data_IF_551695690275
#
_entry.id   IF_551695690275
#
_cell.length_a   1.000
_cell.length_b   1.000
_cell.length_c   1.000
_cell.angle_alpha   90.00
_cell.angle_beta   90.00
_cell.angle_gamma   90.00
#
_symmetry.space_group_name_H-M   'P 1'
#
loop_
_entity.id
_entity.type
_entity.pdbx_description
1 polymer ?
#
# COMPACT_ATOMS: atom_id res chain seq x y z
N UNK A 1 -10.31 -2.38 -44.28
CA UNK A 1 -9.62 -3.00 -43.75
C UNK A 1 -9.46 -1.65 -42.50
N UNK A 2 -10.17 -1.43 -41.46
CA UNK A 2 -9.70 -0.66 -40.70
C UNK A 2 -8.61 -1.69 -40.12
N UNK A 3 -7.01 -0.96 -39.45
CA UNK A 3 -6.09 -1.61 -37.97
C UNK A 3 -7.09 -1.06 -36.78
N UNK A 4 -7.68 -2.15 -36.17
CA UNK A 4 -7.61 -2.42 -34.93
C UNK A 4 -6.69 -1.34 -33.92
N UNK A 5 -6.40 -0.47 -33.29
CA UNK A 5 -5.65 -0.15 -32.47
C UNK A 5 -4.82 -1.38 -31.67
N UNK A 6 -3.62 -1.56 -31.83
CA UNK A 6 -3.26 -2.58 -31.35
C UNK A 6 -3.25 -1.91 -29.89
N UNK A 7 -3.79 -2.17 -28.98
CA UNK A 7 -3.56 -1.84 -27.44
C UNK A 7 -2.51 -2.91 -27.34
N UNK A 8 -1.54 -1.96 -26.62
CA UNK A 8 -0.55 -2.94 -25.80
C UNK A 8 -1.40 -3.33 -24.43
N UNK A 9 -2.14 -4.78 -24.60
CA UNK A 9 -2.56 -5.90 -24.05
C UNK A 9 -1.79 -5.94 -22.90
N UNK A 10 -1.77 -4.89 -22.01
CA UNK A 10 -1.74 -5.11 -20.27
C UNK A 10 -1.76 -6.86 -20.25
N UNK A 11 -0.84 -7.29 -19.95
CA UNK A 11 -1.13 -8.99 -19.70
C UNK A 11 -2.19 -8.94 -18.48
N UNK A 12 -1.40 -8.36 -17.70
CA UNK A 12 -2.36 -8.03 -15.76
C UNK A 12 -3.54 -7.95 -16.01
N UNK A 13 -3.87 -6.92 -17.48
CA UNK A 13 -5.19 -6.46 -16.94
C UNK A 13 -5.91 -7.26 -17.89
N UNK A 14 -5.87 -8.53 -18.92
CA UNK A 14 -6.63 -9.35 -19.04
C UNK A 14 -6.54 -10.68 -18.35
N UNK A 15 -5.75 -10.66 -17.25
CA UNK A 15 -5.59 -11.52 -15.79
C UNK A 15 -6.90 -11.12 -15.07
N UNK A 16 -7.14 -10.28 -14.99
CA UNK A 16 -8.09 -9.65 -13.93
C UNK A 16 -9.75 -10.15 -14.22
N UNK A 17 -10.07 -10.43 -13.23
CA UNK A 17 -12.05 -10.83 -13.31
C UNK A 17 -12.39 -9.55 -14.13
N UNK A 18 -13.73 -10.16 -15.24
CA UNK A 18 -13.86 -9.41 -16.21
C UNK A 18 -15.43 -8.63 -15.24
N UNK A 19 -15.95 -9.10 -14.30
CA UNK A 19 -17.04 -8.76 -13.82
C UNK A 19 -17.03 -7.88 -12.34
N UNK A 20 -15.75 -7.93 -12.31
CA UNK A 20 -14.93 -6.90 -10.94
C UNK A 20 -14.67 -5.89 -11.44
N UNK A 21 -13.87 -5.90 -12.93
CA UNK A 21 -12.76 -4.77 -13.28
C UNK A 21 -13.87 -3.92 -13.75
N UNK A 22 -12.78 -2.78 -13.11
CA UNK A 22 -13.37 -0.89 -13.27
C UNK A 22 -12.06 -0.16 -13.85
N UNK A 23 -12.08 0.34 -15.51
CA UNK A 23 -11.32 1.08 -15.95
C UNK A 23 -10.63 2.09 -15.29
N UNK A 24 -11.40 2.58 -14.01
CA UNK A 24 -11.43 4.03 -13.56
C UNK A 24 -9.99 3.45 -12.66
N UNK A 25 -10.13 2.07 -11.96
CA UNK A 25 -9.47 1.67 -10.79
C UNK A 25 -8.37 0.54 -11.77
N UNK A 26 -8.02 0.40 -12.93
CA UNK A 26 -7.54 -0.32 -13.66
C UNK A 26 -5.86 -0.63 -13.16
N UNK A 27 -5.05 0.74 -12.76
CA UNK A 27 -4.05 0.66 -12.15
C UNK A 27 -3.70 0.40 -10.84
N UNK A 28 -4.51 0.77 -10.43
CA UNK A 28 -4.77 0.04 -8.44
C UNK A 28 -5.08 -1.44 -8.82
N UNK A 29 -5.91 -2.13 -9.67
CA UNK A 29 -6.07 -3.51 -9.66
C UNK A 29 -4.74 -4.00 -9.87
N UNK A 30 -4.30 -4.24 -11.36
CA UNK A 30 -2.87 -4.00 -11.93
C UNK A 30 -2.33 -4.27 -10.66
N UNK A 31 -1.61 -2.97 -9.92
CA UNK A 31 -0.38 -3.21 -8.34
C UNK A 31 -1.07 -4.45 -7.33
N UNK A 32 -2.37 -4.47 -7.35
CA UNK A 32 -2.55 -5.45 -6.28
C UNK A 32 -2.87 -6.91 -6.79
N UNK A 33 -2.83 -6.91 -7.86
CA UNK A 33 -2.85 -8.08 -8.73
C UNK A 33 -1.36 -8.68 -8.50
N UNK A 34 -0.78 -7.78 -8.75
CA UNK A 34 1.24 -8.06 -8.71
C UNK A 34 1.79 -8.21 -7.45
N UNK A 35 1.10 -7.60 -6.21
CA UNK A 35 1.29 -8.18 -4.75
C UNK A 35 0.74 -9.37 -4.30
N UNK A 36 -0.38 -9.64 -4.63
CA UNK A 36 -0.82 -11.02 -4.66
C UNK A 36 0.11 -12.18 -5.54
N UNK A 37 0.93 -11.71 -5.99
CA UNK A 37 2.19 -13.04 -6.86
C UNK A 37 2.94 -12.99 -5.66
N UNK A 38 3.64 -11.49 -5.88
CA UNK A 38 4.87 -11.63 -4.40
C UNK A 38 4.30 -12.16 -3.24
N UNK A 39 3.06 -12.14 -2.84
CA UNK A 39 2.81 -12.66 -1.54
C UNK A 39 2.52 -14.20 -1.89
N UNK A 40 2.28 -14.74 -2.59
CA UNK A 40 2.47 -16.18 -2.88
C UNK A 40 3.73 -16.76 -3.45
N UNK A 41 4.63 -15.83 -3.49
CA UNK A 41 6.14 -16.67 -3.69
C UNK A 41 6.68 -17.74 -3.64
N UNK A 42 7.13 -18.70 -4.02
CA UNK A 42 7.50 -20.43 -3.31
C UNK A 42 8.29 -20.20 -2.73
N UNK A 43 9.46 -19.05 -2.86
CA UNK A 43 10.32 -18.73 -1.74
C UNK A 43 9.78 -18.19 -0.86
N UNK A 44 9.84 -18.80 0.58
CA UNK A 44 8.63 -17.67 1.73
C UNK A 44 9.54 -16.40 1.76
N UNK A 45 11.32 -16.51 1.71
CA UNK A 45 11.58 -15.38 2.28
C UNK A 45 11.72 -14.62 0.76
N UNK A 46 11.29 -14.62 -0.31
CA UNK A 46 10.74 -13.53 -1.61
C UNK A 46 9.31 -12.81 -1.01
N UNK A 47 8.42 -13.53 -0.32
CA UNK A 47 7.64 -12.83 0.38
C UNK A 47 7.50 -11.30 0.77
N UNK A 48 6.44 -10.62 0.27
CA UNK A 48 7.09 -9.31 1.11
C UNK A 48 6.90 -9.17 2.87
N UNK A 49 7.22 -8.45 3.66
CA UNK A 49 6.74 -8.58 5.38
C UNK A 49 5.35 -7.63 4.83
N UNK A 50 4.58 -8.30 6.25
CA UNK A 50 3.47 -7.27 6.19
C UNK A 50 3.16 -5.89 6.35
N UNK A 51 4.64 -5.54 6.54
CA UNK A 51 4.82 -3.73 6.60
C UNK A 51 4.69 -3.32 4.77
N UNK A 52 5.65 -4.25 4.42
CA UNK A 52 5.56 -3.84 3.24
C UNK A 52 4.19 -4.05 2.23
N UNK A 53 3.43 -4.73 2.39
CA UNK A 53 2.17 -5.19 1.56
C UNK A 53 1.15 -3.93 2.08
N UNK A 54 1.12 -3.80 3.48
CA UNK A 54 0.25 -2.52 4.28
C UNK A 54 0.75 -1.46 3.32
N UNK A 55 2.36 -1.17 3.30
CA UNK A 55 2.44 0.31 2.48
C UNK A 55 1.89 0.09 0.89
N UNK A 56 1.99 -1.03 0.36
CA UNK A 56 1.55 -1.07 -1.16
C UNK A 56 0.20 -0.83 -1.36
N UNK A 57 -0.25 -1.38 -0.31
CA UNK A 57 -2.40 -1.19 -0.29
C UNK A 57 -2.36 0.31 -0.09
N UNK A 58 -1.65 1.10 0.45
CA UNK A 58 -2.09 2.45 1.27
C UNK A 58 -2.19 3.21 -0.06
N UNK A 59 -0.82 2.36 -0.67
CA UNK A 59 -0.79 3.68 -2.08
C UNK A 59 -1.58 3.16 -3.22
N UNK A 60 -2.31 2.39 -3.10
CA UNK A 60 -3.55 2.24 -4.38
C UNK A 60 -4.79 2.81 -3.50
N UNK A 61 -4.48 3.44 -2.16
CA UNK A 61 -5.71 4.28 -1.54
C UNK A 61 -5.81 5.18 -1.93
N UNK A 62 -5.85 5.76 -3.33
CA UNK A 62 -5.65 7.26 -3.74
C UNK A 62 -7.13 7.62 -3.64
N UNK A 63 -8.25 8.66 -2.76
CA UNK A 63 -8.87 8.86 -3.37
C UNK A 63 -9.44 9.84 -4.27
N UNK A 64 -10.11 9.15 -5.61
CA UNK A 64 -10.41 9.76 -6.77
C UNK A 64 -11.14 10.81 -6.19
N UNK A 65 -10.88 12.21 -6.43
CA UNK A 65 -11.76 13.56 -6.23
C UNK A 65 -12.83 13.17 -6.81
N UNK A 66 -13.61 12.75 -6.12
CA UNK A 66 -14.95 13.82 -6.15
C UNK A 66 -15.87 12.72 -5.44
N UNK A 67 -16.86 13.03 -3.85
CA UNK A 67 -17.82 12.65 -3.23
C UNK A 67 -17.23 12.05 -1.87
N UNK A 68 -17.75 13.20 -0.84
CA UNK A 68 -18.22 13.15 0.37
C UNK A 68 -17.55 12.15 1.57
N UNK A 69 -16.65 12.56 2.73
CA UNK A 69 -16.07 11.49 3.44
C UNK A 69 -17.32 10.95 4.41
N UNK A 70 -17.41 9.82 4.34
CA UNK A 70 -17.97 8.83 4.93
C UNK A 70 -17.01 8.32 5.68
N UNK A 71 -16.93 8.39 6.77
CA UNK A 71 -15.98 7.48 7.78
C UNK A 71 -15.56 6.31 7.63
N UNK A 72 -14.39 5.99 7.05
CA UNK A 72 -13.82 4.49 7.24
C UNK A 72 -14.10 4.16 8.60
N UNK A 73 -14.24 3.17 8.95
CA UNK A 73 -14.04 2.59 10.46
C UNK A 73 -12.77 1.77 10.58
N UNK A 74 -12.26 1.79 9.42
CA UNK A 74 -10.56 1.03 9.36
C UNK A 74 -9.51 1.72 9.91
N UNK A 75 -9.61 3.12 10.35
CA UNK A 75 -9.03 4.14 10.69
C UNK A 75 -8.06 3.90 11.91
N UNK A 76 -8.62 3.21 13.13
CA UNK A 76 -8.33 3.52 14.05
C UNK A 76 -6.72 2.73 14.06
N UNK A 77 -6.03 1.82 12.86
CA UNK A 77 -4.96 0.98 13.29
C UNK A 77 -3.38 1.59 12.28
N UNK A 78 -3.84 3.38 12.20
CA UNK A 78 -3.10 3.90 11.23
C UNK A 78 -2.58 4.93 11.92
N UNK A 79 -3.26 5.55 13.17
CA UNK A 79 -3.18 6.89 13.87
C UNK A 79 -1.89 7.06 14.34
N UNK A 80 -0.85 5.89 14.64
CA UNK A 80 0.69 5.83 15.06
C UNK A 80 1.76 6.33 14.23
N UNK A 81 1.54 7.76 13.26
CA UNK A 81 2.91 7.71 12.58
C UNK A 81 3.19 9.75 13.44
N UNK A 82 2.97 9.93 14.59
CA UNK A 82 3.99 11.27 14.71
C UNK A 82 5.04 10.92 15.26
N UNK A 83 5.85 11.46 13.86
CA UNK A 83 7.40 11.59 14.14
C UNK A 83 7.58 12.61 15.36
N UNK A 84 7.70 12.83 16.71
CA UNK A 84 8.17 13.61 17.32
C UNK A 84 9.05 14.72 16.90
N UNK A 85 8.64 15.99 16.49
CA UNK A 85 10.06 17.05 16.28
C UNK A 85 10.15 17.34 17.90
N UNK A 86 11.31 16.84 18.26
CA UNK A 86 12.13 17.43 19.13
C UNK A 86 12.88 18.22 18.46
N UNK A 87 12.11 19.44 18.61
CA UNK A 87 12.96 20.63 18.50
C UNK A 87 14.51 20.61 20.23
N UNK A 88 15.49 20.20 19.89
CA UNK A 88 16.39 20.42 21.07
C UNK A 88 16.72 22.10 21.13
N UNK A 89 16.31 22.35 22.76
CA UNK A 89 17.22 23.57 23.17
C UNK A 89 17.65 22.84 24.57
N UNK A 90 18.32 23.51 24.96
CA UNK A 90 19.68 23.15 26.00
C UNK A 90 19.06 22.58 27.10
N UNK A 91 19.62 22.00 27.72
CA UNK A 91 20.26 21.77 29.14
C UNK A 91 19.23 20.86 29.93
N UNK A 92 20.04 19.57 30.20
CA UNK A 92 19.43 18.79 31.73
C UNK A 92 19.25 17.05 31.32
N UNK A 93 20.51 16.55 31.19
CA UNK A 93 20.89 14.88 31.20
C UNK A 93 20.05 14.21 31.17
N UNK A 94 19.55 13.58 29.89
CA UNK A 94 18.57 12.45 29.80
C UNK A 94 19.95 10.53 29.90
N UNK A 95 19.55 10.11 30.98
CA UNK A 95 20.13 9.21 31.77
C UNK A 95 19.78 8.01 30.38
N UNK A 96 20.83 7.00 30.39
CA UNK A 96 19.91 5.68 29.36
C UNK A 96 20.03 4.42 30.37
N UNK A 97 18.80 4.58 29.69
CA UNK A 97 18.56 2.91 30.16
C UNK A 97 18.57 2.08 29.13
N UNK A 98 19.76 1.85 29.32
CA UNK A 98 20.33 0.11 29.16
C UNK A 98 20.67 -0.39 30.06
N UNK A 99 18.96 -0.97 30.65
CA UNK A 99 19.30 -2.24 31.51
C UNK A 99 18.37 -2.95 31.06
N UNK A 100 18.10 -4.25 30.68
CA UNK A 100 17.36 -5.54 31.46
C UNK A 100 16.09 -5.57 30.95
N UNK A 101 15.82 -6.49 29.90
CA UNK A 101 14.80 -7.26 30.10
C UNK A 101 14.86 -8.62 28.95
N UNK A 102 15.71 -9.94 29.12
CA UNK A 102 15.86 -11.11 28.86
C UNK A 102 16.59 -11.45 27.73
#
# INVERSE_FOLDING_TARGET
MGMAPSSRSNPLANALDQDITEPRYLDEMCSVFKLGIYCTEKIPSARPSMKDVLQILLRCNHPVVHIEKNEYVAAPLLKNSKREQILEDSDGGLVTNVDRLG
#
